data_IF_377566350616
#
_entry.id   IF_377566350616
#
_cell.length_a   1.000
_cell.length_b   1.000
_cell.length_c   1.000
_cell.angle_alpha   90.00
_cell.angle_beta   90.00
_cell.angle_gamma   90.00
#
_symmetry.space_group_name_H-M   'P 1'
#
loop_
_entity.id
_entity.type
_entity.pdbx_description
1 polymer ?
#
# COMPACT_ATOMS: atom_id res chain seq x y z
N UNK A 1 -11.11 -6.64 16.41
CA UNK A 1 -12.78 -6.80 15.95
C UNK A 1 -13.33 -6.54 16.75
N UNK A 2 -14.94 -5.80 16.75
CA UNK A 2 -15.45 -5.19 17.66
C UNK A 2 -16.84 -5.17 16.81
N UNK A 3 -17.61 -6.33 17.46
CA UNK A 3 -19.34 -6.39 16.49
C UNK A 3 -20.34 -5.63 17.94
N UNK A 4 -21.26 -5.13 17.57
CA UNK A 4 -22.63 -4.31 18.74
C UNK A 4 -23.51 -5.07 17.91
N UNK A 5 -24.55 -5.35 18.51
CA UNK A 5 -26.43 -5.47 18.04
C UNK A 5 -27.02 -4.39 18.79
N UNK A 6 -27.30 -3.75 17.68
CA UNK A 6 -27.99 -2.37 17.90
C UNK A 6 -29.91 -2.68 17.47
N UNK A 7 -30.14 -3.76 18.77
CA UNK A 7 -31.53 -4.37 18.83
C UNK A 7 -31.34 -5.51 17.89
N UNK A 8 -32.85 -5.62 17.21
CA UNK A 8 -32.96 -6.63 16.47
C UNK A 8 -32.55 -7.21 14.51
N UNK A 9 -32.40 -5.38 14.81
CA UNK A 9 -32.29 -5.39 13.33
C UNK A 9 -31.37 -4.54 12.37
N UNK A 10 -30.49 -4.32 13.17
CA UNK A 10 -28.90 -3.86 12.89
C UNK A 10 -28.04 -4.29 13.78
N UNK A 11 -26.87 -4.63 12.95
CA UNK A 11 -25.10 -4.44 13.70
C UNK A 11 -24.43 -3.75 13.15
N UNK A 12 -23.51 -3.08 13.93
CA UNK A 12 -22.60 -2.68 13.87
C UNK A 12 -21.12 -3.40 13.66
N UNK A 13 -20.28 -2.91 13.11
CA UNK A 13 -18.71 -3.91 13.01
C UNK A 13 -17.69 -2.82 12.87
N UNK A 14 -16.76 -3.10 14.09
CA UNK A 14 -15.67 -2.39 13.65
C UNK A 14 -14.30 -3.08 13.88
N UNK A 15 -13.14 -3.02 12.80
CA UNK A 15 -12.40 -4.02 12.57
C UNK A 15 -11.00 -2.97 12.95
N UNK A 16 -10.32 -3.14 13.63
CA UNK A 16 -8.87 -2.37 13.64
C UNK A 16 -7.82 -3.39 13.27
N UNK A 17 -6.74 -2.71 12.43
CA UNK A 17 -6.03 -3.78 12.11
C UNK A 17 -4.36 -2.56 12.14
N UNK A 18 -3.86 -3.02 13.15
CA UNK A 18 -2.26 -2.64 13.18
C UNK A 18 -1.38 -4.26 12.94
N UNK A 19 -0.17 -3.49 11.88
CA UNK A 19 1.04 -4.11 12.18
C UNK A 19 2.12 -3.31 12.07
N UNK A 20 3.53 -4.01 12.44
CA UNK A 20 4.81 -3.12 12.33
C UNK A 20 4.82 -3.15 10.65
N UNK A 21 5.74 -2.09 10.66
CA UNK A 21 6.52 -2.05 8.75
C UNK A 21 7.15 -3.04 8.95
N UNK A 22 7.08 -3.81 7.11
CA UNK A 22 8.10 -4.76 6.84
C UNK A 22 9.43 -4.02 6.55
N UNK A 23 10.34 -4.77 6.49
CA UNK A 23 11.61 -4.52 6.06
C UNK A 23 12.06 -4.56 4.34
N UNK A 24 12.62 -3.66 4.16
CA UNK A 24 13.06 -3.51 2.70
C UNK A 24 14.69 -3.48 2.66
N UNK A 25 15.24 -3.55 1.38
CA UNK A 25 16.58 -3.82 1.06
C UNK A 25 16.92 -2.49 0.24
N UNK A 26 16.97 -1.26 0.54
CA UNK A 26 17.65 -0.24 -0.18
C UNK A 26 18.97 -0.48 -0.96
N UNK A 27 19.12 0.26 -2.30
CA UNK A 27 20.20 0.51 -2.06
C UNK A 27 20.96 2.47 -1.53
N UNK A 28 21.85 1.93 -0.08
CA UNK A 28 22.48 3.23 0.14
C UNK A 28 23.07 4.26 -0.86
N UNK A 29 23.91 3.56 -1.76
CA UNK A 29 24.71 4.48 -2.36
C UNK A 29 24.97 4.26 -3.83
N UNK A 30 24.87 5.05 -4.88
CA UNK A 30 25.58 4.62 -6.03
C UNK A 30 26.33 5.20 -6.86
N UNK A 31 27.01 4.56 -7.61
CA UNK A 31 28.33 5.10 -8.16
C UNK A 31 28.36 5.33 -9.88
N UNK A 32 29.20 5.61 -10.08
CA UNK A 32 29.10 5.61 -11.85
C UNK A 32 30.51 4.49 -12.25
N UNK A 33 29.97 4.06 -12.95
CA UNK A 33 31.04 2.99 -13.39
C UNK A 33 31.19 3.25 -14.75
N UNK A 34 32.56 3.28 -15.36
CA UNK A 34 32.37 3.78 -16.81
C UNK A 34 32.35 2.24 -18.02
N UNK A 35 31.41 2.13 -18.40
CA UNK A 35 31.12 1.08 -19.61
C UNK A 35 32.11 0.94 -20.15
N UNK A 36 32.68 -0.22 -20.53
CA UNK A 36 33.74 -1.20 -21.11
C UNK A 36 33.28 -1.57 -22.67
N UNK A 37 31.58 -1.60 -22.32
CA UNK A 37 30.73 -1.88 -23.76
C UNK A 37 31.76 -0.92 -25.11
N UNK A 38 32.62 -1.46 -26.12
CA UNK A 38 32.85 -0.42 -26.79
C UNK A 38 31.45 0.25 -27.90
N UNK A 39 30.10 -1.04 -27.80
CA UNK A 39 29.19 -0.42 -28.67
C UNK A 39 28.14 0.90 -28.15
N UNK A 40 28.93 1.35 -26.81
CA UNK A 40 28.34 1.99 -25.87
C UNK A 40 29.34 3.36 -26.24
N UNK A 41 29.82 3.65 -27.35
CA UNK A 41 30.89 4.88 -27.76
C UNK A 41 29.89 5.95 -28.20
N UNK A 42 29.18 7.22 -28.06
CA UNK A 42 28.24 7.85 -28.09
C UNK A 42 29.35 9.54 -28.15
N UNK A 43 29.94 9.56 -29.33
CA UNK A 43 31.08 10.46 -29.89
C UNK A 43 31.92 11.41 -29.17
N UNK A 44 32.16 10.75 -27.66
CA UNK A 44 32.83 11.28 -26.70
C UNK A 44 31.91 11.96 -25.27
N UNK A 45 30.76 10.95 -25.08
CA UNK A 45 30.26 10.97 -24.04
C UNK A 45 30.59 9.69 -23.44
N UNK A 46 31.01 9.67 -21.87
CA UNK A 46 31.45 8.35 -21.73
C UNK A 46 30.19 7.90 -20.96
N UNK A 47 29.20 6.99 -21.14
CA UNK A 47 27.83 5.95 -21.11
C UNK A 47 28.54 5.79 -19.44
N UNK A 48 27.97 6.12 -18.74
CA UNK A 48 28.15 5.89 -17.28
C UNK A 48 26.95 4.91 -17.02
N UNK A 49 27.42 3.73 -16.43
CA UNK A 49 26.18 2.77 -15.76
C UNK A 49 26.16 3.17 -14.44
N UNK A 50 24.88 2.84 -13.49
CA UNK A 50 25.32 3.14 -12.19
C UNK A 50 25.42 1.74 -11.41
N UNK A 51 26.17 1.54 -10.86
CA UNK A 51 26.24 0.48 -9.89
C UNK A 51 25.81 1.13 -8.40
N UNK A 52 24.48 -0.10 -7.73
CA UNK A 52 24.26 0.05 -6.83
C UNK A 52 24.82 -0.39 -5.62
N UNK A 53 24.86 0.22 -4.62
CA UNK A 53 25.37 -0.31 -3.30
C UNK A 53 24.49 -1.09 -2.03
N UNK A 54 24.55 -1.65 -1.97
CA UNK A 54 23.35 -2.30 -0.68
C UNK A 54 24.38 -2.70 0.18
N UNK A 55 24.33 -1.82 1.71
CA UNK A 55 24.74 -1.98 2.90
C UNK A 55 24.57 -2.89 3.73
N UNK A 56 23.17 -3.86 3.25
CA UNK A 56 22.62 -5.40 4.04
C UNK A 56 21.74 -5.27 3.42
N UNK A 57 21.24 -6.82 3.95
CA UNK A 57 19.79 -6.99 3.99
C UNK A 57 18.72 -6.33 4.52
N UNK A 58 17.70 -5.53 4.40
CA UNK A 58 16.79 -5.36 5.58
C UNK A 58 17.09 -4.15 5.92
N UNK A 59 17.58 -3.04 5.54
CA UNK A 59 18.46 -1.97 5.47
C UNK A 59 17.22 -0.51 6.10
N UNK A 60 16.04 -1.05 6.07
CA UNK A 60 14.86 -0.35 5.77
C UNK A 60 14.12 -0.68 6.32
N UNK A 61 12.87 0.08 7.10
CA UNK A 61 12.02 -0.68 8.31
C UNK A 61 10.89 0.88 7.41
N UNK A 62 9.93 0.05 6.52
CA UNK A 62 8.58 0.77 6.27
C UNK A 62 7.72 1.27 7.70
N UNK A 63 7.34 2.52 7.43
CA UNK A 63 6.47 2.96 8.66
C UNK A 63 5.15 1.72 9.12
N UNK A 64 4.81 1.46 9.90
CA UNK A 64 3.72 1.06 10.65
C UNK A 64 2.25 0.77 9.85
N UNK A 65 1.88 -0.09 9.07
CA UNK A 65 0.65 -0.61 8.67
C UNK A 65 -0.18 -0.13 10.26
N UNK A 66 -1.41 0.90 9.80
CA UNK A 66 -2.64 0.36 10.54
C UNK A 66 -3.92 1.13 9.52
N UNK A 67 -5.17 1.14 9.81
CA UNK A 67 -6.61 0.35 9.47
C UNK A 67 -7.64 0.79 10.81
N UNK A 68 -8.88 1.01 10.19
CA UNK A 68 -9.90 0.98 10.92
C UNK A 68 -10.62 0.77 9.54
N UNK A 69 -11.63 -0.25 9.63
CA UNK A 69 -12.96 -0.80 8.92
C UNK A 69 -14.11 -0.72 9.28
N UNK A 70 -15.01 -0.09 9.30
CA UNK A 70 -16.47 0.21 9.54
C UNK A 70 -17.34 -0.43 8.74
N UNK A 71 -18.44 -1.77 9.52
CA UNK A 71 -19.60 -2.40 9.25
C UNK A 71 -20.70 -2.02 9.51
N UNK A 72 -21.78 -1.55 8.88
CA UNK A 72 -23.48 -1.83 9.25
C UNK A 72 -24.13 -2.93 8.75
N UNK A 73 -24.67 -3.42 8.95
CA UNK A 73 -25.94 -4.58 8.65
C UNK A 73 -26.96 -4.44 9.23
N UNK A 74 -28.23 -4.31 7.99
CA UNK A 74 -29.49 -3.95 8.42
C UNK A 74 -29.93 -5.36 8.03
N UNK A 75 -30.89 -5.99 8.88
CA UNK A 75 -31.66 -7.28 8.99
C UNK A 75 -33.16 -7.01 8.70
N UNK A 76 -33.71 -7.60 7.95
CA UNK A 76 -35.24 -7.55 7.68
C UNK A 76 -36.20 -8.74 7.80
N UNK A 77 -36.92 -9.07 8.24
CA UNK A 77 -37.46 -10.46 7.82
C UNK A 77 -38.69 -10.04 8.14
N UNK A 78 -39.23 -10.78 6.66
CA UNK A 78 -40.30 -10.98 5.76
C UNK A 78 -41.00 -12.35 6.11
N UNK A 79 -41.91 -12.45 5.62
CA UNK A 79 -43.08 -13.66 6.06
C UNK A 79 -42.34 -14.79 5.36
N UNK A 80 -42.03 -14.79 4.22
CA UNK A 80 -41.40 -15.60 3.25
C UNK A 80 -39.52 -15.33 3.08
N UNK A 81 -39.10 -14.46 3.14
CA UNK A 81 -37.93 -14.13 2.81
C UNK A 81 -37.30 -12.84 3.75
N UNK A 82 -35.94 -13.34 4.04
CA UNK A 82 -34.93 -12.52 4.93
C UNK A 82 -33.84 -11.71 3.92
N UNK A 83 -34.19 -10.35 4.75
CA UNK A 83 -33.21 -9.74 3.57
C UNK A 83 -32.12 -9.14 4.24
N UNK A 84 -30.85 -8.71 4.21
CA UNK A 84 -29.74 -8.34 4.67
C UNK A 84 -29.43 -7.06 3.77
N UNK A 85 -29.02 -5.95 4.07
CA UNK A 85 -28.34 -4.50 3.61
C UNK A 85 -26.99 -4.68 4.42
N UNK A 86 -26.05 -4.75 3.72
CA UNK A 86 -24.31 -4.51 4.32
C UNK A 86 -23.81 -3.11 3.85
N UNK A 87 -23.50 -2.35 4.50
CA UNK A 87 -22.41 -1.36 3.78
C UNK A 87 -21.46 -0.92 4.88
N UNK A 88 -20.09 -0.94 4.34
CA UNK A 88 -19.22 -0.93 4.88
C UNK A 88 -18.40 0.06 4.09
N UNK A 89 -17.32 0.27 5.01
CA UNK A 89 -16.39 1.00 4.71
C UNK A 89 -15.01 1.02 5.27
N UNK A 90 -14.29 0.31 3.67
CA UNK A 90 -12.64 0.05 4.64
C UNK A 90 -11.46 1.21 4.44
N UNK A 91 -10.82 1.52 5.24
CA UNK A 91 -9.68 2.30 5.96
C UNK A 91 -10.29 3.31 5.36
N UNK A 92 -11.27 3.55 6.96
CA UNK A 92 -12.12 4.56 7.21
C UNK A 92 -11.45 6.27 7.34
N UNK A 93 -10.18 6.32 7.89
CA UNK A 93 -9.42 7.71 8.21
C UNK A 93 -8.75 7.67 6.68
N UNK A 94 -8.64 7.24 5.60
CA UNK A 94 -7.89 7.15 4.65
C UNK A 94 -6.40 7.42 5.11
N UNK A 95 -5.57 6.37 5.32
CA UNK A 95 -4.33 5.85 6.03
C UNK A 95 -3.85 5.45 4.69
N UNK A 96 -3.29 6.01 4.28
CA UNK A 96 -1.99 5.97 2.70
C UNK A 96 -0.82 5.03 3.58
N UNK A 97 -1.00 3.75 3.67
CA UNK A 97 -0.12 2.99 4.25
C UNK A 97 0.52 2.14 2.75
N UNK A 98 2.10 2.24 3.69
CA UNK A 98 3.03 1.70 2.37
C UNK A 98 3.10 0.28 2.06
N UNK A 99 2.41 0.24 0.28
CA UNK A 99 3.02 -1.28 0.16
C UNK A 99 3.93 -1.82 -0.10
N UNK A 100 5.16 -0.46 -1.12
CA UNK A 100 5.99 -1.20 -1.31
C UNK A 100 6.93 -0.46 -1.42
N UNK A 101 8.03 0.21 -1.31
CA UNK A 101 8.78 1.72 -1.31
C UNK A 101 9.94 1.02 -2.40
N UNK A 102 10.52 2.13 -2.86
CA UNK A 102 10.84 1.88 -4.90
C UNK A 102 12.02 2.99 -5.08
N UNK A 103 13.02 3.32 -5.11
CA UNK A 103 14.18 4.24 -5.58
C UNK A 103 13.73 4.72 -7.52
N UNK A 104 13.38 6.15 -7.59
CA UNK A 104 12.99 6.21 -8.60
C UNK A 104 14.50 6.65 -9.16
N UNK A 105 14.74 6.00 -10.20
CA UNK A 105 15.83 6.50 -11.15
C UNK A 105 15.54 7.97 -11.71
N UNK A 106 15.75 8.71 -11.31
CA UNK A 106 15.91 10.04 -11.74
C UNK A 106 17.40 9.86 -12.53
N UNK A 107 16.80 9.80 -13.92
CA UNK A 107 17.88 9.90 -14.69
C UNK A 107 18.56 11.57 -15.13
N UNK A 108 19.36 12.31 -13.89
CA UNK A 108 19.49 13.39 -13.89
C UNK A 108 21.46 13.51 -14.06
N UNK A 109 21.43 13.87 -14.96
CA UNK A 109 22.93 14.15 -15.35
C UNK A 109 24.09 14.86 -14.25
N UNK A 110 22.87 15.46 -13.50
CA UNK A 110 23.49 16.57 -12.06
C UNK A 110 23.28 15.70 -10.13
N UNK A 111 23.21 14.82 -11.07
CA UNK A 111 24.19 13.98 -8.98
C UNK A 111 23.18 14.20 -8.15
N UNK A 112 21.68 14.36 -9.06
CA UNK A 112 20.41 14.24 -7.89
C UNK A 112 20.18 13.19 -6.81
N UNK A 113 19.85 13.09 -5.65
CA UNK A 113 19.91 11.88 -5.20
C UNK A 113 18.11 11.13 -5.34
N UNK A 114 18.53 10.28 -6.02
CA UNK A 114 16.88 9.41 -5.87
C UNK A 114 16.09 9.13 -5.26
N UNK A 115 15.21 9.75 -5.87
CA UNK A 115 13.64 9.95 -4.97
C UNK A 115 13.38 8.67 -4.27
N UNK A 116 12.93 8.50 -2.53
CA UNK A 116 12.33 7.13 -2.39
C UNK A 116 11.21 7.43 -2.48
N UNK A 117 10.49 6.45 -3.29
CA UNK A 117 9.06 6.84 -4.02
C UNK A 117 7.96 5.89 -2.94
N UNK A 118 7.03 6.20 -2.64
CA UNK A 118 6.01 5.13 -1.67
C UNK A 118 4.68 4.88 -2.57
N UNK A 119 4.85 3.17 -2.63
CA UNK A 119 3.70 3.26 -3.70
C UNK A 119 1.97 2.70 -2.37
N UNK A 120 1.19 3.59 -2.28
CA UNK A 120 0.10 2.80 -1.39
C UNK A 120 -0.69 2.17 -1.93
N UNK A 121 -1.70 1.42 -1.48
CA UNK A 121 -2.98 0.58 -2.12
C UNK A 121 -4.33 1.03 -1.34
N UNK A 122 -5.15 0.99 -1.74
CA UNK A 122 -6.46 0.84 -1.07
C UNK A 122 -6.75 2.57 -0.29
N UNK A 123 -6.86 3.53 -1.13
CA UNK A 123 -7.35 4.29 0.06
C UNK A 123 -8.85 4.35 0.71
N UNK A 124 -9.79 5.12 1.19
CA UNK A 124 -11.38 4.94 1.45
C UNK A 124 -11.66 4.33 0.53
N UNK A 125 -12.26 3.23 0.67
CA UNK A 125 -13.11 2.55 -0.10
C UNK A 125 -14.28 2.02 -0.01
N UNK A 126 -15.70 2.20 0.00
CA UNK A 126 -16.91 2.65 0.31
C UNK A 126 -17.44 0.68 -0.23
N UNK A 127 -18.06 0.39 0.45
CA UNK A 127 -18.65 -1.02 -0.31
C UNK A 127 -20.20 -1.43 -0.23
N UNK A 128 -21.09 -1.49 -0.72
CA UNK A 128 -22.58 -1.88 -0.35
C UNK A 128 -23.03 -3.31 -0.42
N UNK A 129 -23.65 -4.11 -0.07
CA UNK A 129 -24.05 -5.54 -0.84
C UNK A 129 -25.31 -5.96 0.37
N UNK A 130 -26.34 -6.18 -1.11
CA UNK A 130 -27.55 -6.85 -0.90
C UNK A 130 -28.02 -8.43 -0.81
N UNK A 131 -28.02 -9.24 0.32
CA UNK A 131 -28.65 -10.73 0.36
C UNK A 131 -29.92 -10.44 0.41
N UNK A 132 -30.49 -11.42 -0.24
CA UNK A 132 -32.20 -11.58 0.02
C UNK A 132 -31.91 -13.03 -0.03
N UNK A 133 -32.46 -14.02 1.12
CA UNK A 133 -32.74 -15.60 1.24
C UNK A 133 -34.04 -15.61 1.24
N UNK A 134 -34.81 -16.79 0.48
CA UNK A 134 -35.67 -17.30 0.23
C UNK A 134 -36.35 -18.19 1.14
#
# INVERSE_FOLDING_TARGET
>A
MLSYKLGKSCDISATWVFSTGNTATLSTKRYPVASDDPDDYDGGNNVYSELSYMEGRNNYRLPNYHRLDLGVNFHRQFKRCRRTINVSVYNVYNRQNPYMIYQSASSSYNGYPSALMQLSLFPVLPSAAYTLYF
#
